data_IF_366692872321
#
_entry.id   IF_366692872321
#
_cell.length_a   1.000
_cell.length_b   1.000
_cell.length_c   1.000
_cell.angle_alpha   90.00
_cell.angle_beta   90.00
_cell.angle_gamma   90.00
#
_symmetry.space_group_name_H-M   'P 1'
#
loop_
_entity.id
_entity.type
_entity.pdbx_description
1 polymer ?
#
# COMPACT_ATOMS: atom_id res chain seq x y z
N UNK A 1 -9.14 12.27 -1.51
CA UNK A 1 -8.46 13.11 -0.54
C UNK A 1 -8.16 14.30 -1.44
N UNK A 2 -7.83 15.25 -0.95
CA UNK A 2 -6.99 16.59 -1.92
C UNK A 2 -5.71 16.59 -1.37
N UNK A 3 -4.28 16.62 -1.91
CA UNK A 3 -3.49 17.00 -1.59
C UNK A 3 -2.66 18.16 -3.06
N UNK A 4 -2.24 18.91 -2.29
CA UNK A 4 -1.34 19.51 -3.17
C UNK A 4 -0.10 19.73 -3.55
N UNK A 5 0.92 19.67 -4.48
CA UNK A 5 2.33 19.98 -4.42
C UNK A 5 2.18 21.13 -6.00
N UNK A 6 3.34 21.87 -5.68
CA UNK A 6 3.48 22.39 -6.39
C UNK A 6 2.36 23.64 -6.80
N UNK A 7 2.02 23.67 -8.91
CA UNK A 7 0.62 23.74 -9.16
C UNK A 7 -0.36 23.12 -9.11
N UNK A 8 -0.38 22.01 -8.98
CA UNK A 8 -1.44 20.64 -9.27
C UNK A 8 -2.14 20.65 -7.72
N UNK A 9 -3.33 19.74 -7.45
CA UNK A 9 -3.97 19.30 -6.85
C UNK A 9 -4.04 17.93 -7.01
N UNK A 10 -3.60 16.96 -6.40
CA UNK A 10 -4.20 15.16 -6.90
C UNK A 10 -4.95 14.63 -5.99
N UNK A 11 -6.12 13.85 -6.77
CA UNK A 11 -7.18 13.53 -6.73
C UNK A 11 -7.37 12.22 -6.38
N UNK A 12 -7.60 11.10 -5.44
CA UNK A 12 -7.87 10.10 -5.30
C UNK A 12 -9.72 9.81 -5.44
N UNK A 13 -9.88 9.45 -6.45
CA UNK A 13 -11.42 9.37 -6.69
C UNK A 13 -12.34 8.37 -7.43
N UNK A 14 -13.57 8.01 -7.18
CA UNK A 14 -14.90 7.32 -7.93
C UNK A 14 -14.78 7.98 -9.01
N UNK A 15 -14.82 9.16 -9.27
CA UNK A 15 -15.98 9.74 -10.22
C UNK A 15 -15.55 8.71 -11.60
N UNK A 16 -16.85 9.09 -12.03
CA UNK A 16 -16.41 8.17 -13.55
C UNK A 16 -16.41 6.93 -13.82
N UNK A 17 -17.15 6.32 -12.32
CA UNK A 17 -17.32 4.68 -12.34
C UNK A 17 -16.05 3.79 -12.38
N UNK A 18 -15.22 4.68 -11.49
CA UNK A 18 -13.94 3.77 -10.67
C UNK A 18 -13.90 3.46 -9.35
N UNK A 19 -14.32 2.11 -9.57
CA UNK A 19 -14.78 1.53 -8.18
C UNK A 19 -13.76 1.42 -7.32
N UNK A 20 -12.41 0.74 -7.88
CA UNK A 20 -11.33 0.71 -7.49
C UNK A 20 -10.45 2.24 -7.32
N UNK A 21 -11.21 3.24 -7.39
CA UNK A 21 -10.09 4.26 -7.50
C UNK A 21 -9.82 4.75 -8.00
N UNK A 22 -9.27 6.04 -8.87
CA UNK A 22 -8.13 6.72 -9.86
C UNK A 22 -7.40 7.74 -8.90
N UNK A 23 -6.79 8.15 -9.74
CA UNK A 23 -5.65 9.46 -9.40
C UNK A 23 -5.71 10.20 -10.57
N UNK A 24 -6.27 11.41 -10.53
CA UNK A 24 -6.85 12.31 -11.49
C UNK A 24 -5.47 13.78 -10.83
N UNK A 25 -4.70 14.50 -11.58
CA UNK A 25 -4.11 15.71 -11.49
C UNK A 25 -4.94 16.91 -12.34
N UNK A 26 -5.55 18.10 -10.98
CA UNK A 26 -6.12 19.49 -11.81
C UNK A 26 -5.03 20.31 -10.93
N UNK A 27 -5.31 21.47 -12.03
CA UNK A 27 -4.34 22.71 -11.98
C UNK A 27 -4.89 23.35 -10.78
N UNK A 28 -4.05 23.97 -10.19
CA UNK A 28 -4.51 24.61 -8.59
C UNK A 28 -5.29 25.93 -8.82
N UNK A 29 -4.80 26.73 -9.82
CA UNK A 29 -6.20 27.49 -10.43
C UNK A 29 -7.34 27.42 -10.70
N UNK A 30 -7.34 26.31 -11.09
CA UNK A 30 -8.79 25.96 -11.95
C UNK A 30 -9.06 24.34 -11.65
N UNK A 31 -9.22 23.90 -10.22
CA UNK A 31 -9.60 22.53 -10.00
C UNK A 31 -10.41 22.21 -10.38
N UNK A 32 -11.54 21.94 -11.16
CA UNK A 32 -12.93 21.83 -11.81
C UNK A 32 -12.78 20.68 -12.31
N UNK A 33 -13.83 19.95 -11.61
CA UNK A 33 -13.77 18.50 -13.02
C UNK A 33 -13.28 18.33 -14.35
N UNK A 34 -13.62 19.04 -15.31
CA UNK A 34 -13.58 19.01 -16.74
C UNK A 34 -11.73 19.49 -17.32
N UNK A 35 -10.99 20.04 -15.95
CA UNK A 35 -9.53 20.00 -15.99
C UNK A 35 -8.48 18.62 -15.49
N UNK A 36 -9.32 17.88 -14.88
CA UNK A 36 -8.93 16.38 -14.39
C UNK A 36 -8.64 15.85 -15.24
N UNK A 37 -7.26 15.54 -14.89
CA UNK A 37 -6.54 14.47 -16.48
C UNK A 37 -6.48 13.26 -15.20
N UNK A 38 -6.41 12.37 -15.83
CA UNK A 38 -5.98 10.43 -14.87
C UNK A 38 -4.15 10.59 -15.28
N UNK A 39 -3.61 10.44 -14.07
CA UNK A 39 -2.30 10.47 -13.60
C UNK A 39 -2.57 8.67 -13.52
N UNK A 40 -2.85 8.37 -12.79
CA UNK A 40 -2.85 6.68 -12.43
C UNK A 40 -4.69 6.39 -12.65
N UNK A 41 -4.81 5.78 -14.04
CA UNK A 41 -6.34 5.32 -14.20
C UNK A 41 -6.75 4.28 -12.89
N UNK A 42 -8.35 4.06 -13.46
CA UNK A 42 -8.60 2.76 -12.10
C UNK A 42 -8.43 1.65 -12.90
N UNK A 43 -7.98 0.52 -11.99
CA UNK A 43 -8.02 -0.81 -12.49
C UNK A 43 -8.90 -1.85 -11.82
N UNK A 44 -9.32 -2.73 -12.39
CA UNK A 44 -10.04 -4.27 -11.97
C UNK A 44 -9.62 -4.83 -10.82
N UNK A 45 -8.12 -4.91 -10.77
CA UNK A 45 -6.53 -5.71 -10.11
C UNK A 45 -6.24 -5.51 -9.32
N UNK A 46 -6.62 -4.02 -9.03
CA UNK A 46 -5.93 -3.53 -7.74
C UNK A 46 -6.87 -1.92 -7.24
N UNK A 47 -7.15 -1.95 -5.92
CA UNK A 47 -7.75 -0.59 -5.29
C UNK A 47 -7.21 -0.47 -4.60
N UNK A 48 -6.87 1.52 -4.73
CA UNK A 48 -6.38 2.29 -3.70
C UNK A 48 -7.26 2.59 -2.73
N UNK A 49 -6.62 2.07 -1.21
CA UNK A 49 -6.95 2.18 -0.11
C UNK A 49 -6.94 3.62 1.02
N UNK A 50 -5.43 4.15 0.70
CA UNK A 50 -5.08 5.55 1.49
C UNK A 50 -3.55 6.03 0.39
N UNK A 51 -3.75 7.33 0.41
CA UNK A 51 -2.51 8.40 -0.29
C UNK A 51 -1.93 9.31 0.51
N UNK A 52 -0.38 9.14 0.53
CA UNK A 52 0.56 10.30 1.13
C UNK A 52 0.94 11.12 0.37
N UNK A 53 0.77 12.51 0.27
CA UNK A 53 1.54 13.05 -0.72
C UNK A 53 3.24 13.77 -0.19
N UNK A 54 3.88 14.06 -1.05
CA UNK A 54 5.13 14.65 -0.79
C UNK A 54 5.68 15.30 -1.91
N UNK A 55 6.40 15.98 -1.56
CA UNK A 55 6.78 16.99 -2.35
C UNK A 55 7.09 17.11 -4.34
N UNK A 56 7.93 15.52 -4.49
CA UNK A 56 7.49 15.19 -5.95
C UNK A 56 7.15 13.75 -6.12
N UNK A 57 6.39 13.06 -4.99
CA UNK A 57 5.95 12.05 -5.50
C UNK A 57 4.36 12.29 -4.22
N UNK A 58 3.51 11.11 -4.86
CA UNK A 58 2.57 10.70 -4.24
C UNK A 58 2.55 9.14 -3.30
N UNK A 59 2.70 8.59 -2.14
CA UNK A 59 2.77 7.67 -2.01
C UNK A 59 1.00 6.82 -1.95
N UNK A 60 0.73 5.77 -2.77
CA UNK A 60 -0.07 4.66 -2.39
C UNK A 60 -0.41 3.77 -1.98
N UNK A 61 -1.14 3.47 -1.19
CA UNK A 61 -1.84 2.12 -0.23
C UNK A 61 -2.77 2.04 -0.90
N UNK A 62 -2.16 0.28 -1.67
CA UNK A 62 -2.84 -0.04 -2.70
C UNK A 62 -3.36 -1.79 -1.86
N UNK A 63 -3.94 -2.37 -2.25
CA UNK A 63 -4.69 -3.82 -2.53
C UNK A 63 -4.56 -4.31 -3.68
N UNK A 64 -4.33 -5.86 -3.97
CA UNK A 64 -4.32 -6.65 -5.39
C UNK A 64 -5.68 -7.30 -5.07
N UNK A 65 -6.33 -7.34 -6.30
CA UNK A 65 -7.46 -8.90 -6.15
C UNK A 65 -7.24 -9.72 -5.74
N UNK A 66 -6.07 -10.09 -5.37
CA UNK A 66 -5.86 -11.17 -4.61
C UNK A 66 -6.13 -10.82 -2.80
N UNK A 67 -6.18 -9.74 -2.48
CA UNK A 67 -6.16 -9.11 -1.09
C UNK A 67 -4.89 -8.82 -0.74
N UNK A 68 -3.60 -8.43 -1.48
CA UNK A 68 -1.78 -8.63 -1.16
C UNK A 68 -2.08 -6.89 -1.02
N UNK A 69 -1.82 -6.38 0.46
CA UNK A 69 -1.14 -5.22 0.35
C UNK A 69 0.10 -4.58 -0.53
N UNK A 70 0.03 -3.36 -0.70
CA UNK A 70 1.28 -2.88 -1.58
C UNK A 70 1.58 -1.44 -1.34
N UNK A 71 2.28 -1.05 -1.65
CA UNK A 71 2.76 0.56 -1.89
C UNK A 71 3.55 0.91 -3.08
N UNK A 72 2.75 1.88 -3.79
CA UNK A 72 3.03 2.52 -5.37
C UNK A 72 3.47 3.56 -4.62
N UNK A 73 4.86 3.59 -5.47
CA UNK A 73 5.23 5.17 -5.60
C UNK A 73 4.78 5.97 -7.32
N UNK A 74 4.07 7.20 -7.10
CA UNK A 74 3.79 7.46 -8.23
C UNK A 74 4.90 9.10 -8.14
N UNK A 75 5.83 9.31 -9.06
CA UNK A 75 6.28 10.57 -9.23
C UNK A 75 5.77 11.35 -10.18
N UNK A 76 5.66 12.52 -9.53
CA UNK A 76 5.01 13.58 -10.16
C UNK A 76 5.42 14.49 -11.22
N UNK A 77 6.57 14.46 -11.47
CA UNK A 77 7.07 14.80 -12.35
C UNK A 77 6.91 14.33 -13.50
N UNK A 78 7.87 13.19 -13.99
CA UNK A 78 7.50 12.06 -15.55
C UNK A 78 6.27 11.07 -15.31
N UNK A 79 5.50 11.01 -14.45
CA UNK A 79 4.04 10.62 -13.91
C UNK A 79 4.30 8.99 -14.09
N UNK A 80 5.68 8.68 -13.27
CA UNK A 80 5.55 6.98 -13.40
C UNK A 80 5.35 6.46 -12.53
N UNK A 81 5.79 5.13 -12.31
CA UNK A 81 5.23 4.72 -11.04
C UNK A 81 5.92 2.89 -10.91
N UNK A 82 6.06 2.80 -9.59
CA UNK A 82 7.04 1.49 -9.14
C UNK A 82 6.53 1.26 -8.01
N UNK A 83 6.67 -0.30 -7.55
CA UNK A 83 5.68 -0.54 -6.37
C UNK A 83 7.13 -1.16 -5.50
N UNK A 84 6.77 -0.89 -3.92
CA UNK A 84 7.86 -0.99 -3.13
C UNK A 84 7.50 -2.45 -2.88
N UNK A 85 9.06 -2.89 -3.07
CA UNK A 85 9.08 -4.55 -3.00
C UNK A 85 9.33 -5.07 -1.53
N UNK A 86 8.37 -5.75 -1.11
CA UNK A 86 8.12 -5.98 0.59
C UNK A 86 9.20 -7.71 0.47
N UNK A 87 9.49 -7.99 1.94
CA UNK A 87 10.17 -9.45 1.94
C UNK A 87 9.00 -10.18 1.45
N UNK A 88 8.82 -11.59 1.02
CA UNK A 88 8.13 -12.47 1.01
C UNK A 88 6.97 -12.82 1.58
N UNK A 89 7.71 -13.37 3.49
CA UNK A 89 7.27 -13.49 4.10
C UNK A 89 6.84 -12.65 5.00
N UNK A 90 6.69 -10.89 4.80
CA UNK A 90 5.59 -9.99 5.12
C UNK A 90 4.85 -9.83 4.22
N UNK A 91 4.54 -10.23 2.86
CA UNK A 91 3.09 -9.99 1.94
C UNK A 91 2.03 -10.67 2.35
N UNK A 92 1.59 -11.23 3.57
CA UNK A 92 0.80 -11.30 3.81
C UNK A 92 0.42 -10.81 5.18
N UNK A 93 -0.32 -9.80 4.96
CA UNK A 93 -0.07 -8.73 6.29
C UNK A 93 -0.98 -7.58 5.83
N UNK A 94 -1.23 -6.70 6.82
CA UNK A 94 -1.02 -4.90 6.52
C UNK A 94 -0.09 -4.20 6.97
N UNK A 95 -0.49 -3.27 5.74
CA UNK A 95 0.67 -2.23 5.99
C UNK A 95 -0.25 -1.05 6.45
N UNK A 96 0.85 -0.15 7.21
CA UNK A 96 0.38 1.15 7.74
C UNK A 96 1.36 2.24 7.77
N UNK A 97 0.72 3.43 7.44
CA UNK A 97 1.96 4.75 6.94
C UNK A 97 2.01 5.39 8.42
N UNK A 98 3.48 5.51 8.66
CA UNK A 98 4.16 5.60 10.07
C UNK A 98 4.01 7.24 10.04
N UNK A 99 4.22 8.02 10.79
CA UNK A 99 4.18 9.72 10.86
C UNK A 99 5.47 10.02 9.72
N UNK A 100 5.39 10.48 8.66
CA UNK A 100 5.98 10.94 7.77
C UNK A 100 5.61 12.88 7.86
N UNK A 101 6.08 13.56 8.54
CA UNK A 101 5.75 15.06 8.72
C UNK A 101 5.86 16.09 7.65
N UNK A 102 7.00 15.77 7.48
CA UNK A 102 7.93 16.70 6.10
C UNK A 102 7.53 16.06 4.78
N UNK A 103 6.86 17.03 4.63
CA UNK A 103 6.94 17.20 3.06
C UNK A 103 8.05 16.70 1.74
N UNK A 104 8.73 17.74 2.46
CA UNK A 104 9.85 17.80 1.64
C UNK A 104 11.02 16.70 1.57
N UNK A 105 10.80 15.77 2.29
CA UNK A 105 11.65 14.44 2.67
C UNK A 105 11.77 13.54 1.57
N UNK A 106 12.12 12.70 1.51
CA UNK A 106 12.50 11.52 0.28
C UNK A 106 12.82 10.08 1.30
N UNK A 107 12.30 10.17 2.42
CA UNK A 107 11.94 8.78 2.88
C UNK A 107 10.27 8.77 3.52
N UNK A 108 10.09 7.68 2.70
CA UNK A 108 8.21 7.71 3.40
C UNK A 108 9.01 6.64 4.76
N UNK A 109 8.38 6.30 5.91
CA UNK A 109 8.32 5.03 7.15
C UNK A 109 6.70 4.85 6.94
N UNK A 110 6.28 3.28 7.06
CA UNK A 110 5.48 2.36 7.14
C UNK A 110 5.79 1.28 7.91
N UNK A 111 4.55 1.01 8.69
CA UNK A 111 5.06 -0.64 9.58
C UNK A 111 3.90 -1.45 8.58
N UNK A 112 4.38 -3.02 9.26
CA UNK A 112 4.01 -3.87 8.76
C UNK A 112 3.98 -4.95 9.36
N UNK A 113 2.54 -5.56 9.46
CA UNK A 113 1.74 -6.44 10.80
C UNK A 113 1.64 -7.61 9.99
N UNK A 114 2.00 -8.98 10.08
CA UNK A 114 1.94 -9.78 9.88
C UNK A 114 1.63 -11.21 11.29
N UNK A 115 0.44 -12.02 10.44
CA UNK A 115 -0.06 -13.15 11.47
C UNK A 115 1.15 -13.85 12.42
N UNK A 116 2.66 -13.54 12.11
CA UNK A 116 3.98 -14.24 12.69
C UNK A 116 5.08 -13.05 13.57
N UNK A 117 3.90 -11.97 12.71
CA UNK A 117 5.34 -10.63 13.40
C UNK A 117 4.44 -9.46 13.70
N UNK A 118 4.31 -9.28 15.11
CA UNK A 118 2.98 -7.81 15.93
C UNK A 118 3.68 -6.82 14.44
N UNK A 119 4.74 -6.30 14.67
CA UNK A 119 5.04 -5.15 13.99
C UNK A 119 6.50 -5.36 13.69
N UNK A 120 6.55 -4.90 12.40
CA UNK A 120 8.19 -3.98 11.47
C UNK A 120 8.13 -3.03 11.23
N UNK A 121 9.01 -1.93 11.27
CA UNK A 121 8.95 -0.56 10.72
C UNK A 121 9.73 -0.85 9.52
N UNK A 122 9.68 -0.14 8.48
CA UNK A 122 10.02 0.06 7.42
C UNK A 122 10.77 1.44 7.65
N UNK A 123 11.95 1.69 6.42
CA UNK A 123 12.13 3.77 6.27
C UNK A 123 12.65 2.58 4.39
N UNK A 124 11.71 3.66 3.72
CA UNK A 124 12.07 3.28 1.87
C UNK A 124 12.63 4.95 1.55
N UNK A 125 13.60 4.69 0.81
CA UNK A 125 14.45 6.07 0.22
C UNK A 125 13.71 6.10 -1.09
N UNK A 126 13.17 7.22 -1.25
CA UNK A 126 12.73 7.63 -2.51
C UNK A 126 13.49 7.83 -3.93
N UNK A 127 14.34 8.33 -3.56
CA UNK A 127 15.72 8.30 -4.46
C UNK A 127 16.52 6.99 -4.80
N UNK A 128 17.01 6.67 -3.85
CA UNK A 128 18.04 5.62 -3.95
C UNK A 128 16.93 3.93 -4.10
N UNK A 129 15.49 4.41 -4.20
CA UNK A 129 14.36 3.33 -4.33
C UNK A 129 15.06 2.11 -3.01
N UNK A 130 15.98 2.67 -2.11
CA UNK A 130 16.47 1.51 -0.91
C UNK A 130 15.16 1.15 0.15
N UNK A 131 14.82 -0.22 0.67
CA UNK A 131 14.07 -0.43 2.00
C UNK A 131 15.24 -0.83 2.84
N UNK A 132 14.88 -0.13 4.18
CA UNK A 132 15.64 -1.31 5.39
C UNK A 132 14.37 -1.63 6.41
N UNK A 133 14.82 -2.17 7.08
CA UNK A 133 13.99 -2.46 8.12
C UNK A 133 14.52 -1.14 9.42
N UNK A 134 14.17 -0.82 10.23
CA UNK A 134 14.34 0.16 11.33
C UNK A 134 14.34 -0.23 12.68
N UNK A 135 13.05 -1.23 12.67
CA UNK A 135 12.53 -1.77 13.74
C UNK A 135 11.88 -2.96 13.67
N UNK A 136 12.50 -3.67 14.72
CA UNK A 136 11.02 -4.97 14.46
C UNK A 136 10.99 -5.75 15.81
N UNK A 137 9.65 -5.57 16.86
CA UNK A 137 8.85 -5.61 17.72
C UNK A 137 9.30 -7.42 18.22
N UNK A 138 10.01 -7.53 19.12
CA UNK A 138 10.59 -8.80 19.69
C UNK A 138 9.25 -9.37 20.30
N UNK A 139 9.55 -10.80 20.44
CA UNK A 139 8.24 -11.75 20.58
C UNK A 139 8.70 -11.91 22.29
N UNK A 140 7.91 -11.69 22.33
CA UNK A 140 7.95 -12.54 24.23
C UNK A 140 8.44 -13.79 24.85
N UNK A 141 9.47 -14.20 24.87
CA UNK A 141 9.96 -15.09 25.01
C UNK A 141 9.44 -16.20 26.58
N UNK A 142 8.39 -15.17 26.83
CA UNK A 142 7.42 -16.37 28.33
C UNK A 142 6.72 -16.73 26.95
N UNK A 143 5.95 -16.25 26.56
CA UNK A 143 5.44 -17.39 25.36
C UNK A 143 5.35 -18.42 24.70
N UNK A 144 4.77 -19.38 24.69
CA UNK A 144 4.71 -20.58 23.97
C UNK A 144 4.54 -20.26 22.53
N UNK A 145 4.74 -19.15 21.61
CA UNK A 145 4.50 -19.25 20.43
C UNK A 145 5.72 -18.89 19.82
N UNK A 146 6.47 -19.85 19.14
CA UNK A 146 7.11 -19.85 18.28
C UNK A 146 7.67 -19.80 16.76
N UNK A 147 7.58 -18.24 16.49
CA UNK A 147 6.85 -18.24 14.94
C UNK A 147 8.03 -18.88 14.09
N UNK A 148 8.95 -18.97 14.29
CA UNK A 148 9.65 -20.07 13.01
C UNK A 148 9.17 -21.41 12.93
N UNK A 149 8.44 -21.83 13.81
CA UNK A 149 7.72 -22.72 13.37
C UNK A 149 6.80 -23.02 12.55
N UNK A 150 6.12 -21.73 12.18
CA UNK A 150 5.29 -21.35 11.49
C UNK A 150 5.48 -20.94 9.92
N UNK A 151 4.77 -20.92 8.70
CA UNK A 151 4.77 -20.42 7.40
C UNK A 151 3.46 -19.72 7.44
N UNK A 152 3.06 -18.28 7.15
CA UNK A 152 1.80 -17.81 6.61
C UNK A 152 1.25 -17.77 5.42
N UNK A 153 0.53 -18.10 4.62
CA UNK A 153 0.39 -17.88 3.47
C UNK A 153 -1.19 -17.43 3.09
N UNK A 154 -1.90 -17.43 2.18
CA UNK A 154 -2.80 -16.94 1.49
C UNK A 154 -3.26 -17.80 0.31
N UNK A 155 -4.41 -18.49 1.08
CA UNK A 155 -4.95 -19.27 0.56
C UNK A 155 -6.66 -19.06 -0.18
N UNK A 156 -7.63 -19.43 -0.96
CA UNK A 156 -8.81 -19.09 -1.56
C UNK A 156 -9.53 -20.53 -1.41
N UNK A 157 -10.93 -20.07 -0.64
CA UNK A 157 -11.70 -21.06 -0.85
C UNK A 157 -13.06 -20.45 -1.39
N UNK A 158 -13.74 -21.26 -2.04
CA UNK A 158 -15.02 -21.10 -2.83
C UNK A 158 -15.81 -20.25 -1.60
N UNK A 159 -16.96 -19.20 -2.02
CA UNK A 159 -18.27 -19.16 -0.87
C UNK A 159 -19.25 -19.95 -0.87
N UNK A 160 -19.95 -20.14 -0.11
CA UNK A 160 -20.72 -21.22 -0.02
C UNK A 160 -22.15 -21.07 -0.64
N UNK A 161 -22.01 -19.80 -1.33
CA UNK A 161 -23.57 -19.31 -1.99
C UNK A 161 -23.08 -19.23 -3.75
N UNK A 162 -21.68 -18.74 -3.99
CA UNK A 162 -21.11 -18.94 -5.17
C UNK A 162 -19.88 -19.65 -5.35
N UNK A 163 -19.75 -20.47 -6.42
CA UNK A 163 -18.26 -21.28 -6.34
C UNK A 163 -17.19 -20.58 -7.16
N UNK A 164 -17.30 -19.26 -7.79
CA UNK A 164 -17.00 -18.39 -8.49
C UNK A 164 -16.23 -17.21 -7.73
N UNK A 165 -16.69 -17.18 -6.47
CA UNK A 165 -16.47 -16.03 -5.57
C UNK A 165 -15.40 -16.49 -4.75
N UNK A 166 -14.39 -16.17 -4.70
CA UNK A 166 -13.56 -16.78 -3.32
C UNK A 166 -13.20 -16.24 -2.41
N UNK A 167 -12.97 -16.60 -1.04
CA UNK A 167 -13.08 -15.97 -0.06
C UNK A 167 -11.46 -16.15 0.44
N UNK A 168 -10.38 -15.06 0.52
CA UNK A 168 -9.23 -14.77 1.05
C UNK A 168 -9.64 -15.90 2.36
N UNK A 169 -8.36 -16.59 2.91
CA UNK A 169 -7.95 -16.99 3.66
C UNK A 169 -6.46 -17.22 4.21
N UNK A 170 -6.07 -16.49 5.45
CA UNK A 170 -4.59 -16.61 5.72
C UNK A 170 -4.94 -17.85 6.87
N UNK A 171 -3.73 -18.45 6.56
CA UNK A 171 -3.44 -20.19 7.44
C UNK A 171 -1.87 -19.50 8.13
N UNK A 172 -1.82 -20.15 8.94
CA UNK A 172 -0.51 -20.45 9.65
C UNK A 172 -0.68 -22.03 9.79
N UNK A 173 0.40 -22.83 9.08
CA UNK A 173 1.03 -23.95 9.22
C UNK A 173 2.13 -24.37 9.80
N UNK A 174 2.38 -25.14 10.91
CA UNK A 174 3.18 -25.89 11.54
C UNK A 174 3.90 -26.85 10.15
N UNK A 175 4.95 -26.81 9.67
CA UNK A 175 6.12 -27.53 8.48
C UNK A 175 5.81 -28.88 8.80
N UNK A 176 5.44 -29.36 9.97
CA UNK A 176 6.10 -30.36 10.58
C UNK A 176 5.06 -31.70 10.47
#
# INVERSE_FOLDING_TARGET
MRQHAGDSFYVVTDADGADNYKVCRAPANNPTKPNWIDVLPSSDEVIIEDGEMFHNHLILFQRSKQGDPFIRVLALDTNTTHDIQLPEDERVGVITSLANPNFDDTRVRFSVSTPLQPRIEYTYDLASRRLWEEYREQLDATTAFDPSLFVCERLWAPSREDANVFIPMTVGEDPL
#
